data_IF_439056747784
#
_entry.id   IF_439056747784
#
_cell.length_a   1.000
_cell.length_b   1.000
_cell.length_c   1.000
_cell.angle_alpha   90.00
_cell.angle_beta   90.00
_cell.angle_gamma   90.00
#
_symmetry.space_group_name_H-M   'P 1'
#
loop_
_entity.id
_entity.type
_entity.pdbx_description
1 polymer ?
#
# COMPACT_ATOMS: atom_id res chain seq x y z
N UNK A 1 19.50 -27.76 17.96
CA UNK A 1 19.35 -26.52 18.97
C UNK A 1 18.95 -24.96 18.26
N UNK A 2 18.46 -24.17 18.50
CA UNK A 2 18.28 -23.14 17.61
C UNK A 2 19.25 -22.24 17.53
N UNK A 3 20.16 -21.14 16.94
CA UNK A 3 20.67 -20.22 16.90
C UNK A 3 19.28 -18.82 16.67
N UNK A 4 19.90 -17.61 17.50
CA UNK A 4 19.33 -16.27 17.00
C UNK A 4 20.23 -15.73 15.57
N UNK A 5 20.73 -16.44 15.06
CA UNK A 5 21.01 -16.55 13.46
C UNK A 5 19.28 -15.84 12.39
N UNK A 6 20.15 -14.43 12.35
CA UNK A 6 19.26 -13.87 11.00
C UNK A 6 19.21 -14.10 10.03
N UNK A 7 18.46 -14.99 9.15
CA UNK A 7 17.82 -15.53 7.89
C UNK A 7 18.33 -14.35 7.00
N UNK A 8 17.16 -13.56 7.18
CA UNK A 8 16.70 -12.43 6.14
C UNK A 8 15.80 -11.16 7.00
N UNK A 9 15.67 -10.40 6.09
CA UNK A 9 15.06 -8.57 6.59
C UNK A 9 14.46 -8.04 4.89
N UNK A 10 13.93 -7.27 5.23
CA UNK A 10 13.59 -6.32 4.89
C UNK A 10 13.11 -5.09 5.23
N UNK A 11 13.56 -3.74 4.45
CA UNK A 11 12.89 -2.28 4.79
C UNK A 11 11.82 -2.21 4.18
N UNK A 12 10.88 -1.71 4.62
CA UNK A 12 9.78 -1.43 4.24
C UNK A 12 9.31 -0.10 4.86
N UNK A 13 8.42 0.89 4.30
CA UNK A 13 7.69 2.33 5.05
C UNK A 13 6.53 2.05 5.77
N UNK A 14 6.06 0.79 5.56
CA UNK A 14 4.88 0.59 6.61
C UNK A 14 5.12 -1.10 6.35
N UNK A 15 4.82 -1.84 7.86
CA UNK A 15 4.90 -3.66 7.72
C UNK A 15 3.26 -3.65 7.03
N UNK A 16 3.28 -5.30 6.36
CA UNK A 16 2.83 -5.45 5.27
C UNK A 16 2.62 -6.78 5.38
N UNK A 17 1.67 -7.45 4.88
CA UNK A 17 1.73 -8.39 4.52
C UNK A 17 2.05 -9.29 3.26
N UNK A 18 2.38 -8.64 2.24
CA UNK A 18 3.10 -8.45 0.95
C UNK A 18 3.91 -8.77 0.97
N UNK A 19 4.81 -8.23 1.68
CA UNK A 19 6.48 -7.98 1.69
C UNK A 19 7.02 -8.77 3.06
N UNK A 20 6.22 -9.26 3.73
CA UNK A 20 6.24 -10.40 4.74
C UNK A 20 6.29 -11.95 4.09
N UNK A 21 5.25 -12.29 2.70
CA UNK A 21 5.16 -13.11 2.34
C UNK A 21 6.34 -13.19 1.39
N UNK A 22 7.16 -12.10 0.53
CA UNK A 22 8.29 -11.66 0.16
C UNK A 22 9.60 -12.65 0.96
N UNK A 23 9.74 -11.78 2.02
CA UNK A 23 10.53 -12.16 2.92
C UNK A 23 10.81 -13.89 3.16
N UNK A 24 9.07 -14.29 3.53
CA UNK A 24 8.99 -15.62 3.96
C UNK A 24 9.93 -16.51 3.05
N UNK A 25 9.04 -16.18 1.55
CA UNK A 25 9.58 -16.83 -0.05
C UNK A 25 11.65 -16.82 -0.04
N UNK A 26 11.61 -15.44 -0.10
CA UNK A 26 12.84 -15.44 -0.20
C UNK A 26 14.31 -16.25 0.65
N UNK A 27 13.57 -16.44 1.66
CA UNK A 27 14.05 -17.37 3.12
C UNK A 27 13.92 -18.69 2.43
N UNK A 28 12.82 -19.35 2.53
CA UNK A 28 12.55 -20.44 2.08
C UNK A 28 13.55 -20.88 0.77
N UNK A 29 13.57 -20.03 0.15
CA UNK A 29 14.26 -19.79 -1.41
C UNK A 29 15.84 -20.45 -0.93
N UNK A 30 16.49 -19.34 -0.53
CA UNK A 30 17.36 -19.66 -0.03
C UNK A 30 17.96 -20.83 1.36
N UNK A 31 17.39 -21.24 2.29
CA UNK A 31 17.96 -22.27 3.10
C UNK A 31 16.85 -23.06 3.52
N UNK A 32 15.85 -23.47 2.36
CA UNK A 32 14.77 -24.43 2.47
C UNK A 32 13.73 -23.99 3.44
N UNK A 33 12.80 -25.26 3.11
CA UNK A 33 11.61 -24.69 4.11
C UNK A 33 11.19 -25.39 5.47
N UNK A 34 11.30 -24.23 6.30
CA UNK A 34 11.28 -24.61 7.76
C UNK A 34 10.01 -24.62 8.43
N UNK A 35 10.11 -25.40 9.41
CA UNK A 35 8.80 -26.47 9.61
C UNK A 35 7.86 -25.38 10.84
N UNK A 36 8.23 -25.00 11.45
CA UNK A 36 7.35 -23.59 11.98
C UNK A 36 8.06 -22.15 12.46
N UNK A 37 6.73 -21.42 11.98
CA UNK A 37 6.67 -19.88 12.11
C UNK A 37 6.07 -19.73 13.61
N UNK A 38 6.62 -18.87 14.10
CA UNK A 38 5.78 -17.86 15.65
C UNK A 38 6.18 -16.77 15.25
N UNK A 39 5.23 -15.93 15.25
CA UNK A 39 5.14 -15.00 14.66
C UNK A 39 3.83 -14.40 16.12
N UNK A 40 4.11 -12.66 16.12
CA UNK A 40 3.19 -11.90 16.68
C UNK A 40 1.81 -11.98 16.26
N UNK A 41 1.04 -11.67 16.94
CA UNK A 41 -0.21 -11.11 16.18
C UNK A 41 -0.83 -9.89 15.39
N UNK A 42 0.64 -9.76 14.98
CA UNK A 42 0.46 -8.18 14.34
C UNK A 42 0.01 -8.52 12.69
N UNK A 43 -0.93 -7.42 12.40
CA UNK A 43 -1.41 -7.25 11.08
C UNK A 43 -0.39 -7.86 10.20
N UNK A 44 0.45 -8.06 9.92
CA UNK A 44 1.23 -8.41 8.85
C UNK A 44 1.21 -9.95 8.45
N UNK A 45 1.65 -10.87 9.90
CA UNK A 45 1.92 -11.69 10.27
C UNK A 45 0.06 -12.39 10.31
N UNK A 46 -0.79 -11.36 10.57
CA UNK A 46 -1.69 -12.39 11.41
C UNK A 46 -2.99 -12.25 9.81
N UNK A 47 -2.21 -11.46 9.02
CA UNK A 47 -3.40 -11.10 7.37
C UNK A 47 -3.53 -12.90 6.69
N UNK A 48 -4.59 -13.04 5.81
CA UNK A 48 -4.87 -14.37 4.81
C UNK A 48 -3.90 -14.40 4.41
N UNK A 49 -2.60 -13.56 3.74
CA UNK A 49 -1.54 -14.06 2.17
C UNK A 49 -0.19 -14.75 2.90
N UNK A 50 -0.49 -14.46 4.62
CA UNK A 50 0.93 -14.97 5.40
C UNK A 50 0.30 -16.62 6.04
N UNK A 51 -0.91 -16.48 6.83
CA UNK A 51 -1.54 -17.35 7.43
C UNK A 51 -2.38 -17.97 6.71
N UNK A 52 -2.94 -18.02 5.32
CA UNK A 52 -3.76 -19.03 5.19
C UNK A 52 -5.10 -19.05 5.74
N UNK A 53 -6.00 -19.98 5.73
CA UNK A 53 -7.32 -20.12 6.35
C UNK A 53 -6.89 -20.77 7.60
N UNK A 54 -6.03 -20.54 7.95
CA UNK A 54 -5.56 -20.98 9.79
C UNK A 54 -7.33 -19.83 10.51
N UNK A 55 -8.39 -20.69 10.96
CA UNK A 55 -9.28 -20.15 11.35
C UNK A 55 -8.74 -19.50 12.75
N UNK A 56 -9.04 -17.75 12.95
CA UNK A 56 -8.51 -17.24 13.83
C UNK A 56 -9.60 -17.57 15.19
N UNK A 57 -8.81 -18.10 15.95
CA UNK A 57 -9.41 -18.67 17.33
C UNK A 57 -9.87 -17.23 18.21
N UNK A 58 -9.44 -16.17 18.09
CA UNK A 58 -9.92 -14.87 19.03
C UNK A 58 -10.22 -13.69 18.45
N UNK A 59 -10.54 -13.18 16.93
CA UNK A 59 -11.11 -12.30 16.48
C UNK A 59 -12.66 -12.29 15.83
N UNK A 60 -13.20 -13.69 15.62
CA UNK A 60 -14.71 -13.84 15.63
C UNK A 60 -14.78 -15.23 15.92
N UNK A 61 -15.91 -14.99 16.71
CA UNK A 61 -16.23 -16.62 17.53
C UNK A 61 -16.78 -17.53 16.35
N UNK A 62 -16.27 -18.43 16.00
CA UNK A 62 -16.40 -19.79 15.29
C UNK A 62 -17.42 -19.76 13.98
N UNK A 63 -17.43 -18.30 13.28
CA UNK A 63 -18.33 -18.40 11.92
C UNK A 63 -16.87 -18.75 11.07
N UNK A 64 -17.03 -20.10 10.45
CA UNK A 64 -16.45 -20.62 8.98
C UNK A 64 -16.88 -19.54 7.78
N UNK A 65 -16.07 -18.49 7.64
CA UNK A 65 -16.80 -17.46 6.51
C UNK A 65 -16.87 -18.56 5.16
N UNK A 66 -17.96 -18.61 4.89
CA UNK A 66 -18.47 -19.18 4.00
C UNK A 66 -17.88 -18.69 2.62
N UNK A 67 -17.68 -19.45 1.67
CA UNK A 67 -16.73 -19.18 0.75
C UNK A 67 -15.10 -19.75 0.35
N UNK A 68 -14.80 -19.71 -0.92
CA UNK A 68 -12.99 -19.72 -1.17
C UNK A 68 -12.42 -18.95 -0.84
N UNK A 69 -11.70 -19.61 0.25
CA UNK A 69 -10.22 -18.77 1.11
C UNK A 69 -9.14 -19.03 0.55
N UNK A 70 -8.69 -17.92 0.25
CA UNK A 70 -7.46 -17.92 -0.40
C UNK A 70 -6.68 -18.70 0.52
N UNK A 71 -5.29 -19.30 -0.11
CA UNK A 71 -4.45 -20.27 0.56
C UNK A 71 -3.26 -18.99 0.48
N UNK A 72 -2.32 -19.22 2.08
CA UNK A 72 -1.30 -18.09 2.57
C UNK A 72 0.22 -19.31 2.26
N UNK A 73 1.26 -17.79 2.40
CA UNK A 73 2.24 -18.28 2.05
C UNK A 73 2.62 -19.66 3.14
N UNK A 74 2.15 -19.68 4.19
CA UNK A 74 2.78 -21.10 5.42
C UNK A 74 1.74 -22.28 4.73
N UNK A 75 0.44 -22.28 4.25
CA UNK A 75 -0.16 -23.37 4.04
C UNK A 75 0.22 -23.70 2.83
N UNK A 76 0.57 -22.95 1.27
CA UNK A 76 1.18 -23.55 0.24
C UNK A 76 2.53 -24.11 0.81
N UNK A 77 3.59 -23.59 1.54
CA UNK A 77 4.80 -24.24 1.75
C UNK A 77 4.85 -25.37 2.95
N UNK A 78 3.30 -25.72 3.56
CA UNK A 78 3.48 -26.64 4.88
C UNK A 78 4.11 -26.69 6.07
N UNK A 79 4.45 -25.22 6.22
CA UNK A 79 4.95 -24.29 7.51
C UNK A 79 3.53 -24.02 8.89
N UNK A 80 4.16 -24.42 9.79
CA UNK A 80 3.20 -24.18 10.87
C UNK A 80 3.32 -23.51 11.46
N UNK A 81 2.02 -22.27 11.18
CA UNK A 81 2.14 -21.25 11.84
C UNK A 81 1.27 -20.87 13.54
N UNK A 82 2.33 -20.26 14.43
CA UNK A 82 2.03 -20.62 15.69
C UNK A 82 1.61 -18.80 16.35
N UNK A 83 0.87 -18.59 16.62
CA UNK A 83 0.29 -17.24 16.99
C UNK A 83 0.73 -16.90 18.56
N UNK A 84 1.48 -16.34 19.08
CA UNK A 84 2.12 -15.89 20.51
C UNK A 84 0.85 -15.31 21.37
N UNK A 85 -0.34 -16.22 22.16
CA UNK A 85 -0.09 -16.23 23.29
C UNK A 85 -0.49 -15.30 24.16
N UNK A 86 -1.20 -13.88 24.24
CA UNK A 86 -0.41 -12.86 25.22
C UNK A 86 -0.66 -13.45 26.81
N UNK A 87 -0.99 -14.59 27.30
CA UNK A 87 -1.13 -14.97 28.68
C UNK A 87 -0.95 -16.29 28.63
N UNK A 88 -0.32 -17.36 27.66
CA UNK A 88 -0.49 -18.77 27.61
C UNK A 88 0.70 -19.59 28.09
N UNK A 89 0.62 -20.80 28.45
CA UNK A 89 1.93 -21.27 28.82
C UNK A 89 2.98 -21.26 27.65
N UNK A 90 2.76 -20.96 26.64
CA UNK A 90 3.59 -20.84 24.98
C UNK A 90 4.38 -19.49 26.18
N UNK A 91 3.77 -18.19 26.40
CA UNK A 91 4.63 -17.44 26.85
C UNK A 91 5.47 -17.71 28.29
N UNK A 92 5.43 -18.70 29.18
CA UNK A 92 6.51 -19.30 29.74
C UNK A 92 7.38 -19.51 28.69
N UNK A 93 7.78 -19.29 27.49
CA UNK A 93 8.57 -20.92 26.69
C UNK A 93 9.61 -19.61 26.43
N UNK A 94 9.34 -18.57 26.32
CA UNK A 94 10.77 -17.20 26.43
C UNK A 94 10.66 -16.83 24.80
N UNK A 95 9.96 -17.18 23.76
CA UNK A 95 10.02 -16.93 22.53
C UNK A 95 10.24 -15.92 21.58
N UNK A 96 8.62 -15.48 21.89
CA UNK A 96 8.35 -14.05 21.18
C UNK A 96 9.48 -12.73 22.36
N UNK A 97 9.40 -13.15 23.15
CA UNK A 97 10.72 -12.48 23.95
C UNK A 97 12.23 -12.40 23.58
N UNK A 98 12.37 -13.55 22.54
CA UNK A 98 13.77 -13.76 21.39
C UNK A 98 13.63 -12.75 20.61
N UNK A 99 12.78 -12.15 19.85
CA UNK A 99 12.37 -11.58 18.51
C UNK A 99 12.86 -10.29 19.09
N UNK A 100 12.24 -9.65 20.31
CA UNK A 100 12.14 -8.02 20.71
C UNK A 100 13.38 -8.33 21.23
N UNK A 101 14.06 -9.27 21.81
CA UNK A 101 15.68 -8.82 22.35
C UNK A 101 16.57 -8.84 21.23
N UNK A 102 16.70 -9.56 19.93
CA UNK A 102 17.03 -9.35 18.66
C UNK A 102 17.17 -7.59 18.14
N UNK A 103 15.52 -7.35 18.14
CA UNK A 103 15.54 -5.86 18.17
C UNK A 103 15.94 -5.29 18.55
N UNK A 104 15.60 -4.91 20.04
CA UNK A 104 16.60 -4.36 21.55
C UNK A 104 17.81 -4.33 20.44
N UNK A 105 18.24 -5.69 20.36
CA UNK A 105 19.61 -5.73 20.39
C UNK A 105 20.57 -4.71 19.62
N UNK A 106 19.68 -4.63 18.46
CA UNK A 106 20.08 -4.01 16.66
C UNK A 106 19.95 -2.62 16.75
N UNK A 107 18.49 -2.16 17.41
CA UNK A 107 18.25 -1.03 17.63
C UNK A 107 19.44 -0.15 18.36
N UNK A 108 19.97 -0.17 19.49
CA UNK A 108 21.03 0.17 20.37
C UNK A 108 21.80 -0.13 19.29
N UNK A 109 22.53 -0.71 18.67
CA UNK A 109 23.71 -1.13 18.32
C UNK A 109 23.69 0.27 16.98
N UNK A 110 22.58 0.43 16.58
CA UNK A 110 22.19 0.88 14.91
C UNK A 110 21.92 2.67 15.14
N UNK A 111 21.40 2.97 16.50
CA UNK A 111 21.10 4.04 17.04
C UNK A 111 22.14 5.10 17.52
N UNK A 112 23.39 3.92 17.86
CA UNK A 112 24.80 4.53 18.98
C UNK A 112 25.56 4.92 17.50
N UNK A 113 25.03 4.79 16.43
CA UNK A 113 26.34 5.14 15.13
C UNK A 113 26.39 6.74 14.74
N UNK A 114 27.31 6.81 14.39
CA UNK A 114 27.40 8.30 13.88
C UNK A 114 26.63 8.48 12.65
N UNK A 115 26.25 7.63 11.77
CA UNK A 115 25.20 7.82 11.04
C UNK A 115 24.11 7.89 11.20
N UNK A 116 23.32 7.68 12.01
CA UNK A 116 22.02 7.74 12.57
C UNK A 116 22.06 9.06 13.90
N UNK A 117 22.88 9.72 14.21
CA UNK A 117 23.47 10.65 14.91
C UNK A 117 22.40 12.22 15.17
N UNK A 118 21.29 12.11 15.40
CA UNK A 118 20.32 12.94 15.31
C UNK A 118 19.08 12.35 14.32
N UNK A 119 18.87 11.14 14.12
CA UNK A 119 18.02 10.35 13.17
C UNK A 119 16.98 9.99 14.48
N UNK A 120 17.32 9.78 15.41
CA UNK A 120 16.54 9.13 16.55
C UNK A 120 15.52 9.86 17.17
N UNK A 121 14.34 9.71 16.94
CA UNK A 121 13.09 10.18 18.48
C UNK A 121 12.87 9.45 19.76
N UNK A 122 13.86 8.48 19.81
CA UNK A 122 13.86 8.48 21.02
C UNK A 122 13.36 6.93 21.46
N UNK A 123 13.54 5.81 22.53
CA UNK A 123 13.03 4.51 22.58
C UNK A 123 11.14 4.48 22.95
N UNK A 124 11.16 5.84 23.50
CA UNK A 124 9.60 5.33 24.23
C UNK A 124 8.36 5.18 23.12
N UNK A 125 7.58 4.22 24.14
CA UNK A 125 6.58 4.02 22.80
C UNK A 125 5.71 5.82 22.67
N UNK A 126 4.97 5.66 20.99
CA UNK A 126 4.80 7.07 21.10
C UNK A 126 5.80 8.12 20.41
N UNK A 127 6.59 8.18 20.85
CA UNK A 127 7.92 8.96 20.18
C UNK A 127 7.81 9.24 18.34
N UNK A 128 7.51 10.63 18.17
CA UNK A 128 7.29 10.68 16.68
C UNK A 128 8.19 11.91 16.51
N UNK A 129 8.72 11.52 15.06
CA UNK A 129 9.90 12.40 14.78
C UNK A 129 9.87 14.17 15.01
N UNK A 130 10.49 14.72 15.71
CA UNK A 130 10.57 15.89 15.39
C UNK A 130 10.79 16.97 14.20
N UNK A 131 11.00 18.70 14.42
CA UNK A 131 11.66 19.42 13.14
C UNK A 131 13.19 18.82 13.66
N UNK A 132 13.68 18.61 14.72
CA UNK A 132 15.22 18.44 15.19
C UNK A 132 15.71 17.32 14.68
N UNK A 133 14.53 16.07 14.14
CA UNK A 133 15.26 15.01 13.72
C UNK A 133 15.63 15.54 12.75
N UNK A 134 17.37 15.05 12.29
CA UNK A 134 17.53 14.79 10.77
C UNK A 134 17.70 13.27 9.89
N UNK A 135 16.81 13.83 9.15
CA UNK A 135 17.21 12.32 8.12
C UNK A 135 18.20 11.87 7.60
N UNK A 136 18.12 10.48 7.46
CA UNK A 136 19.48 9.87 7.39
C UNK A 136 19.92 10.18 6.27
N UNK A 137 21.28 10.78 5.96
CA UNK A 137 21.71 11.21 4.47
C UNK A 137 22.25 10.01 3.40
N UNK A 138 22.51 8.92 4.14
CA UNK A 138 23.18 7.41 3.36
C UNK A 138 21.83 6.52 3.42
N UNK A 139 21.75 5.54 2.38
CA UNK A 139 21.24 4.20 2.48
C UNK A 139 20.88 3.77 3.82
N UNK A 140 19.55 3.62 4.77
CA UNK A 140 20.03 3.32 5.72
C UNK A 140 19.80 1.52 5.23
N UNK A 141 19.46 0.81 4.36
CA UNK A 141 19.22 0.13 4.09
C UNK A 141 21.13 -1.05 4.44
N UNK A 142 21.88 0.15 3.74
CA UNK A 142 23.06 -0.28 3.52
C UNK A 142 23.91 -0.83 5.15
N UNK A 143 23.13 0.32 5.75
CA UNK A 143 23.82 0.34 7.25
C UNK A 143 23.08 -0.76 8.03
N UNK A 144 21.55 -0.87 7.68
CA UNK A 144 21.18 -2.27 8.50
C UNK A 144 21.77 -3.51 7.61
N UNK A 145 22.17 -3.95 6.79
CA UNK A 145 23.04 -4.89 6.07
C UNK A 145 24.25 -4.94 6.70
N UNK A 146 24.85 -3.75 6.96
CA UNK A 146 26.29 -3.95 7.39
C UNK A 146 25.95 -4.65 9.23
N UNK A 147 25.08 -4.49 9.86
CA UNK A 147 25.00 -4.36 11.16
C UNK A 147 24.73 -5.40 11.24
N UNK A 148 23.50 -6.12 10.61
CA UNK A 148 22.88 -7.59 10.58
C UNK A 148 23.76 -8.51 10.33
N UNK A 149 25.52 -8.57 9.42
CA UNK A 149 26.20 -8.86 9.23
C UNK A 149 27.32 -9.10 10.11
N UNK A 150 27.71 -7.91 11.02
CA UNK A 150 28.43 -7.98 12.24
C UNK A 150 27.61 -9.30 13.42
N UNK A 151 25.98 -8.78 13.93
CA UNK A 151 25.37 -9.52 14.44
C UNK A 151 25.75 -11.15 14.27
N UNK A 152 25.50 -11.13 12.95
CA UNK A 152 25.75 -12.79 12.39
C UNK A 152 27.30 -13.47 12.47
N UNK A 153 27.86 -11.92 12.31
CA UNK A 153 29.46 -12.60 12.07
C UNK A 153 30.50 -12.79 13.60
N UNK A 154 29.96 -11.75 14.70
CA UNK A 154 30.11 -11.59 15.98
C UNK A 154 30.45 -12.74 16.74
N UNK A 155 31.79 -13.11 17.19
CA UNK A 155 32.22 -14.31 17.81
C UNK A 155 31.98 -14.01 19.49
N UNK A 156 32.58 -14.81 20.24
CA UNK A 156 32.21 -14.51 21.50
C UNK A 156 31.20 -14.61 22.36
N UNK A 157 30.23 -15.85 21.72
CA UNK A 157 28.75 -15.54 21.75
C UNK A 157 28.64 -16.45 23.32
N UNK A 158 28.00 -16.12 24.38
CA UNK A 158 27.78 -16.57 25.78
C UNK A 158 26.67 -17.38 25.69
N UNK A 159 25.69 -17.57 24.41
CA UNK A 159 24.75 -17.52 24.61
C UNK A 159 24.73 -19.79 24.47
N UNK A 160 23.88 -20.46 24.82
CA UNK A 160 23.35 -21.42 25.42
C UNK A 160 24.41 -22.40 23.39
N UNK A 161 25.26 -23.24 23.50
CA UNK A 161 25.41 -24.12 22.37
C UNK A 161 26.75 -23.07 21.43
N UNK A 162 26.69 -22.16 21.77
CA UNK A 162 27.82 -21.28 20.99
C UNK A 162 28.67 -21.36 21.37
N UNK A 163 29.70 -21.87 22.70
CA UNK A 163 30.85 -22.09 23.42
C UNK A 163 31.65 -20.94 22.22
N UNK A 164 31.34 -19.39 22.53
CA UNK A 164 32.01 -18.34 21.85
C UNK A 164 32.17 -18.46 20.03
N UNK A 165 31.01 -19.31 19.56
CA UNK A 165 31.79 -19.15 17.75
C UNK A 165 30.57 -18.23 17.66
N UNK A 166 30.41 -17.58 16.22
CA UNK A 166 29.08 -16.93 15.75
C UNK A 166 28.09 -17.86 15.80
N UNK A 167 27.13 -16.89 15.39
CA UNK A 167 25.49 -17.26 14.97
C UNK A 167 26.05 -17.96 13.62
N UNK A 168 26.31 -17.16 13.00
CA UNK A 168 26.48 -17.50 11.90
C UNK A 168 27.17 -19.27 11.38
N UNK A 169 28.64 -19.06 12.71
CA UNK A 169 29.28 -20.83 12.56
C UNK A 169 28.46 -21.79 12.85
N UNK A 170 27.59 -21.55 14.29
CA UNK A 170 26.64 -22.69 14.68
C UNK A 170 25.20 -23.09 13.46
N UNK A 171 24.70 -21.79 12.95
CA UNK A 171 23.58 -22.03 11.85
C UNK A 171 24.46 -23.23 10.45
N UNK A 172 25.22 -22.61 10.55
CA UNK A 172 25.80 -23.16 8.82
C UNK A 172 26.41 -24.98 9.14
N UNK A 173 26.94 -25.05 10.78
CA UNK A 173 27.05 -26.19 11.05
C UNK A 173 25.45 -27.49 11.26
N UNK A 174 24.52 -26.58 11.70
CA UNK A 174 23.64 -27.13 12.20
C UNK A 174 22.68 -27.33 10.65
N UNK A 175 22.73 -26.56 9.75
CA UNK A 175 22.41 -26.15 8.41
C UNK A 175 22.81 -27.65 7.37
N UNK A 176 23.82 -28.28 7.46
CA UNK A 176 24.58 -29.14 6.82
C UNK A 176 23.98 -30.28 7.74
N UNK A 177 23.80 -30.57 8.99
CA UNK A 177 23.17 -31.87 9.30
C UNK A 177 21.52 -31.95 9.11
N UNK A 178 21.00 -31.10 8.90
CA UNK A 178 19.48 -30.91 8.39
C UNK A 178 19.39 -31.74 7.23
N UNK A 179 17.94 -32.33 6.81
CA UNK A 179 17.75 -32.95 5.42
C UNK A 179 17.09 -31.08 4.74
N UNK A 180 17.40 -30.88 3.43
CA UNK A 180 16.91 -29.69 2.91
C UNK A 180 15.39 -30.19 2.43
N UNK A 181 14.34 -29.20 3.12
CA UNK A 181 13.27 -29.67 2.31
C UNK A 181 13.62 -28.37 1.34
N UNK A 182 14.07 -28.15 -0.02
CA UNK A 182 14.04 -27.35 -1.03
C UNK A 182 12.61 -27.02 -1.40
N UNK A 183 12.36 -25.88 -1.41
CA UNK A 183 10.67 -25.03 -1.99
C UNK A 183 11.11 -25.88 -3.69
N UNK A 184 9.57 -26.10 -4.17
CA UNK A 184 9.84 -26.02 -5.72
C UNK A 184 9.50 -25.19 -6.43
N UNK A 185 9.67 -24.98 -7.80
CA UNK A 185 9.34 -23.55 -8.55
C UNK A 185 8.18 -23.53 -8.60
N UNK A 186 7.43 -24.35 -8.54
CA UNK A 186 5.92 -24.21 -8.79
C UNK A 186 5.21 -23.98 -6.78
N UNK A 187 5.39 -24.06 -5.76
CA UNK A 187 5.46 -23.67 -4.93
C UNK A 187 5.96 -22.36 -4.54
N UNK A 188 6.79 -21.95 -4.98
CA UNK A 188 7.50 -20.71 -4.99
C UNK A 188 6.99 -19.62 -5.82
N UNK A 189 6.38 -19.75 -6.96
CA UNK A 189 5.47 -19.24 -7.66
C UNK A 189 4.48 -19.04 -6.89
N UNK A 190 3.30 -20.33 -7.09
CA UNK A 190 2.33 -20.07 -5.90
C UNK A 190 1.90 -19.38 -4.82
N UNK A 191 3.29 -19.64 -3.99
CA UNK A 191 2.86 -18.93 -3.00
C UNK A 191 3.14 -17.15 -2.72
N UNK A 192 3.61 -16.26 -4.23
CA UNK A 192 4.19 -15.52 -3.94
C UNK A 192 2.60 -14.48 -4.63
N UNK A 193 1.83 -15.19 -5.31
CA UNK A 193 0.49 -14.96 -5.56
C UNK A 193 -0.24 -14.16 -4.73
N UNK A 194 -0.85 -12.68 -4.71
CA UNK A 194 -2.22 -12.71 -4.09
C UNK A 194 -3.22 -13.01 -4.80
N UNK A 195 -4.23 -14.24 -4.01
CA UNK A 195 -5.47 -14.30 -4.39
C UNK A 195 -6.62 -13.71 -4.05
N UNK A 196 -7.71 -13.55 -4.96
CA UNK A 196 -9.25 -13.16 -4.28
C UNK A 196 -10.17 -13.69 -5.03
N UNK A 197 -11.00 -13.57 -4.41
CA UNK A 197 -12.15 -14.67 -4.23
C UNK A 197 -13.04 -13.45 -5.84
N UNK A 198 -13.39 -14.02 -6.76
CA UNK A 198 -13.81 -13.12 -7.90
C UNK A 198 -14.91 -13.71 -8.70
N UNK A 199 -16.24 -12.98 -8.76
CA UNK A 199 -17.25 -13.78 -9.68
C UNK A 199 -16.80 -13.51 -11.68
N UNK A 200 -17.54 -14.64 -12.32
CA UNK A 200 -17.10 -14.69 -13.42
C UNK A 200 -18.19 -13.86 -14.62
N UNK A 201 -17.58 -13.01 -15.65
CA UNK A 201 -18.87 -12.62 -16.36
C UNK A 201 -19.19 -13.26 -17.67
N UNK A 202 -20.24 -12.65 -17.94
CA UNK A 202 -21.01 -13.69 -19.02
C UNK A 202 -20.22 -13.66 -20.27
N UNK A 203 -19.01 -12.93 -20.38
CA UNK A 203 -17.86 -13.39 -21.29
C UNK A 203 -16.48 -14.48 -21.44
N UNK A 204 -16.77 -14.58 -19.64
CA UNK A 204 -15.88 -15.58 -19.26
C UNK A 204 -14.43 -14.81 -18.63
N UNK A 205 -14.85 -13.25 -17.97
CA UNK A 205 -13.95 -12.84 -17.57
C UNK A 205 -14.03 -12.31 -16.07
N UNK A 206 -12.68 -12.21 -15.78
CA UNK A 206 -12.68 -11.34 -14.13
C UNK A 206 -12.17 -10.28 -13.98
N UNK A 207 -12.56 -9.26 -12.74
CA UNK A 207 -12.47 -7.78 -13.07
C UNK A 207 -12.26 -7.96 -11.17
N UNK A 208 -10.94 -7.08 -11.34
CA UNK A 208 -10.46 -7.23 -10.32
C UNK A 208 -9.13 -5.19 -10.31
N UNK A 209 -9.98 -4.63 -9.01
CA UNK A 209 -9.00 -3.52 -9.43
C UNK A 209 -9.12 -2.53 -10.48
N UNK A 210 -10.12 -2.71 -11.24
CA UNK A 210 -10.06 -1.71 -12.62
C UNK A 210 -9.37 -2.69 -13.70
N UNK A 211 -8.79 -3.91 -13.00
CA UNK A 211 -7.97 -4.42 -14.52
C UNK A 211 -9.10 -6.02 -14.73
N UNK A 212 -9.29 -6.21 -15.66
CA UNK A 212 -10.15 -7.41 -16.23
C UNK A 212 -8.71 -8.68 -16.95
N UNK A 213 -9.43 -9.65 -16.80
CA UNK A 213 -8.46 -10.95 -17.44
C UNK A 213 -9.40 -11.53 -18.01
N UNK A 214 -9.10 -12.31 -18.80
CA UNK A 214 -10.06 -13.75 -19.61
C UNK A 214 -10.01 -13.60 -21.43
N UNK A 215 -8.67 -14.31 -21.98
CA UNK A 215 -8.32 -14.18 -22.91
C UNK A 215 -8.96 -15.30 -23.93
N UNK A 216 -8.75 -15.54 -24.80
CA UNK A 216 -9.76 -16.86 -25.64
C UNK A 216 -9.36 -17.77 -25.46
N UNK A 217 -8.29 -18.32 -25.05
CA UNK A 217 -7.58 -19.68 -24.36
C UNK A 217 -8.40 -20.15 -22.82
N UNK A 218 -8.85 -18.89 -22.74
CA UNK A 218 -9.36 -19.20 -20.87
C UNK A 218 -10.46 -18.96 -20.92
N UNK A 219 -11.04 -18.56 -21.96
CA UNK A 219 -12.88 -18.35 -21.83
C UNK A 219 -13.77 -18.87 -21.23
N UNK A 220 -13.28 -20.59 -22.30
CA UNK A 220 -14.26 -21.32 -22.02
C UNK A 220 -14.12 -22.78 -20.93
N UNK A 221 -13.08 -21.95 -20.04
CA UNK A 221 -12.70 -22.89 -19.12
C UNK A 221 -13.71 -21.92 -17.42
N UNK A 222 -13.84 -20.70 -17.87
CA UNK A 222 -13.83 -19.82 -17.06
C UNK A 222 -15.54 -19.36 -16.87
N UNK A 223 -15.98 -19.70 -18.16
CA UNK A 223 -17.57 -19.54 -18.71
C UNK A 223 -18.22 -20.43 -17.65
N UNK A 224 -17.57 -21.31 -17.29
CA UNK A 224 -18.62 -23.14 -16.73
C UNK A 224 -19.18 -22.32 -15.69
N UNK A 225 -17.94 -20.90 -14.80
CA UNK A 225 -18.41 -20.97 -13.59
C UNK A 225 -19.27 -19.43 -13.80
N UNK A 226 -20.13 -18.91 -14.82
CA UNK A 226 -20.90 -17.90 -15.06
C UNK A 226 -22.05 -18.24 -14.18
N UNK A 227 -22.66 -17.63 -14.07
CA UNK A 227 -24.60 -17.64 -13.26
C UNK A 227 -24.34 -18.73 -12.33
N UNK A 228 -23.60 -19.74 -11.88
CA UNK A 228 -23.28 -20.73 -11.18
C UNK A 228 -23.75 -20.17 -9.38
N UNK A 229 -23.40 -18.93 -9.47
CA UNK A 229 -23.39 -17.84 -8.11
C UNK A 229 -22.03 -18.54 -7.19
N UNK A 230 -21.38 -19.88 -7.85
CA UNK A 230 -19.82 -19.87 -7.14
C UNK A 230 -18.75 -18.44 -7.68
N UNK A 231 -18.00 -18.34 -7.07
CA UNK A 231 -16.91 -17.25 -6.59
C UNK A 231 -15.56 -18.74 -7.21
N UNK A 232 -14.61 -17.78 -7.82
CA UNK A 232 -13.37 -18.36 -8.88
C UNK A 232 -12.09 -17.62 -7.77
N UNK A 233 -11.04 -18.39 -7.32
CA UNK A 233 -9.84 -17.74 -6.74
C UNK A 233 -9.04 -16.89 -7.75
N UNK A 234 -8.92 -15.98 -7.68
CA UNK A 234 -8.19 -15.51 -8.77
C UNK A 234 -6.62 -15.05 -8.07
N UNK A 235 -5.58 -15.73 -8.50
CA UNK A 235 -4.14 -15.53 -8.27
C UNK A 235 -2.96 -14.90 -9.57
N UNK A 236 -3.11 -13.52 -8.67
CA UNK A 236 -2.39 -12.31 -9.73
C UNK A 236 -1.04 -12.10 -8.97
N UNK A 237 0.24 -12.06 -9.58
CA UNK A 237 1.69 -11.16 -9.74
C UNK A 237 0.88 -9.81 -8.47
N UNK A 238 2.08 -10.04 -6.80
CA UNK A 238 1.53 -8.81 -6.25
C UNK A 238 2.56 -7.51 -7.05
N UNK A 239 3.41 -7.48 -8.00
CA UNK A 239 4.44 -6.50 -8.17
C UNK A 239 4.06 -6.58 -9.93
N UNK A 240 3.64 -7.28 -10.25
CA UNK A 240 3.08 -7.24 -12.03
C UNK A 240 1.84 -7.79 -12.02
N UNK A 241 0.96 -6.68 -12.47
CA UNK A 241 -0.56 -7.12 -12.56
C UNK A 241 -0.76 -7.26 -14.48
N UNK A 242 0.02 -7.22 -14.95
CA UNK A 242 0.64 -7.31 -16.64
C UNK A 242 0.74 -8.71 -16.66
N UNK A 243 1.93 -9.42 -15.67
CA UNK A 243 1.61 -10.73 -15.97
C UNK A 243 -0.09 -11.93 -15.87
N UNK A 244 0.70 -12.78 -16.68
CA UNK A 244 -0.74 -13.93 -16.49
C UNK A 244 -1.10 -14.42 -15.01
N UNK A 245 -2.59 -14.28 -15.06
CA UNK A 245 -3.09 -15.11 -14.00
C UNK A 245 -3.43 -16.40 -14.17
N UNK A 246 -3.89 -17.01 -13.02
CA UNK A 246 -4.23 -17.82 -12.71
C UNK A 246 -5.70 -18.19 -11.86
N UNK A 247 -6.30 -19.27 -12.14
CA UNK A 247 -8.01 -19.11 -11.15
C UNK A 247 -8.02 -20.78 -10.61
N UNK A 248 -8.19 -20.73 -9.69
CA UNK A 248 -9.03 -21.97 -8.89
C UNK A 248 -10.10 -22.17 -8.41
N UNK A 249 -10.98 -23.14 -8.20
CA UNK A 249 -12.29 -22.99 -8.07
C UNK A 249 -12.20 -23.30 -6.15
N UNK A 250 -13.56 -23.24 -5.88
CA UNK A 250 -13.91 -23.29 -4.40
C UNK A 250 -13.41 -24.23 -3.87
N UNK A 251 -12.81 -25.73 -4.58
CA UNK A 251 -12.36 -26.89 -3.26
C UNK A 251 -11.12 -26.88 -3.88
N UNK A 252 -10.34 -25.77 -4.39
CA UNK A 252 -9.04 -25.78 -4.33
C UNK A 252 -8.23 -26.39 -5.87
N UNK A 253 -9.20 -26.49 -6.89
CA UNK A 253 -8.43 -27.49 -7.68
C UNK A 253 -8.52 -26.69 -8.78
N UNK A 254 -7.11 -26.75 -9.65
CA UNK A 254 -7.00 -25.78 -10.40
C UNK A 254 -8.08 -25.70 -11.92
N UNK A 255 -9.13 -24.33 -12.10
CA UNK A 255 -9.34 -24.07 -13.38
C UNK A 255 -8.46 -24.07 -14.39
N UNK A 256 -7.42 -22.59 -14.34
CA UNK A 256 -7.02 -22.15 -15.98
C UNK A 256 -5.93 -21.54 -15.24
N UNK A 257 -5.02 -22.03 -16.14
CA UNK A 257 -3.68 -21.01 -15.81
C UNK A 257 -3.44 -20.03 -17.09
N UNK A 258 -2.51 -19.34 -17.14
CA UNK A 258 -2.08 -17.85 -18.35
C UNK A 258 -3.44 -17.85 -18.63
N UNK A 259 -4.02 -16.71 -17.90
CA UNK A 259 -5.22 -15.62 -17.57
C UNK A 259 -4.67 -14.59 -17.86
N UNK A 260 -4.14 -13.98 -19.35
CA UNK A 260 -4.01 -13.02 -19.96
C UNK A 260 -4.94 -11.18 -19.35
N UNK A 261 -4.18 -10.32 -19.17
CA UNK A 261 -4.94 -9.33 -18.73
C UNK A 261 -5.75 -8.85 -19.88
N UNK A 262 -6.53 -8.96 -20.37
CA UNK A 262 -7.51 -7.57 -21.56
C UNK A 262 -7.45 -6.56 -21.20
N UNK A 263 -7.53 -6.16 -19.67
CA UNK A 263 -8.10 -4.29 -19.71
C UNK A 263 -6.86 -4.19 -18.94
N UNK A 264 -5.65 -3.04 -18.78
CA UNK A 264 -5.09 -2.49 -17.63
C UNK A 264 -6.01 -1.92 -17.08
N UNK A 265 -5.49 -1.71 -15.75
CA UNK A 265 -6.14 -0.88 -14.76
C UNK A 265 -5.60 0.09 -14.40
N UNK A 266 -5.91 1.13 -13.81
CA UNK A 266 -5.15 1.94 -13.58
C UNK A 266 -3.61 2.28 -12.66
N UNK A 267 -3.61 1.26 -11.74
CA UNK A 267 -2.18 0.79 -11.53
C UNK A 267 -1.72 -0.45 -11.81
N UNK A 268 -0.78 -0.92 -12.10
CA UNK A 268 0.41 -2.26 -12.31
C UNK A 268 0.62 -3.11 -11.25
N UNK A 269 0.35 -2.66 -9.74
CA UNK A 269 0.86 -3.31 -8.91
C UNK A 269 -0.05 -3.03 -7.46
N UNK A 270 0.21 -3.61 -6.37
CA UNK A 270 0.12 -3.71 -5.07
C UNK A 270 0.71 -2.47 -4.55
N UNK A 271 1.31 -2.27 -4.45
CA UNK A 271 2.77 -0.95 -3.60
C UNK A 271 1.85 0.21 -4.80
N UNK A 272 1.78 0.26 -5.87
CA UNK A 272 1.08 1.34 -6.62
C UNK A 272 -0.18 1.99 -6.21
N UNK A 273 -0.75 1.07 -6.06
CA UNK A 273 -2.55 0.95 -5.46
C UNK A 273 -1.85 2.05 -4.17
N UNK A 274 -1.56 1.22 -2.86
CA UNK A 274 -1.58 1.57 -2.04
C UNK A 274 -0.41 3.21 -1.57
N UNK A 275 0.35 3.89 -2.52
CA UNK A 275 0.94 4.26 -2.74
C UNK A 275 0.06 6.11 -3.09
N UNK A 276 -1.18 5.30 -4.08
CA UNK A 276 -2.18 6.41 -4.92
C UNK A 276 -2.61 6.81 -3.50
N UNK A 277 -3.50 5.72 -2.44
CA UNK A 277 -4.40 5.79 -1.93
C UNK A 277 -4.01 6.72 -0.72
N UNK A 278 -2.36 6.45 -0.12
CA UNK A 278 -1.58 7.56 0.33
C UNK A 278 -0.93 9.14 -0.24
N UNK A 279 -0.87 9.27 -1.46
CA UNK A 279 -1.32 10.27 -1.66
C UNK A 279 -2.42 11.29 -2.35
N UNK A 280 -3.49 10.55 -2.26
CA UNK A 280 -5.22 10.25 -1.90
C UNK A 280 -5.68 11.19 -0.63
N UNK A 281 -5.22 10.75 0.42
CA UNK A 281 -5.20 10.73 1.65
C UNK A 281 -4.58 11.84 1.97
N UNK A 282 -3.19 12.20 1.73
CA UNK A 282 -2.65 13.22 2.00
C UNK A 282 -3.50 14.45 0.92
N UNK A 283 -3.44 14.65 -0.08
CA UNK A 283 -4.11 15.08 -1.24
C UNK A 283 -5.58 16.07 -0.59
N UNK A 284 -6.60 15.19 0.03
CA UNK A 284 -7.50 15.35 0.77
C UNK A 284 -7.09 16.18 2.73
N UNK A 285 -6.80 15.87 2.88
CA UNK A 285 -5.87 16.73 4.12
C UNK A 285 -5.28 18.20 3.56
N UNK A 286 -4.50 18.34 2.65
CA UNK A 286 -3.90 19.36 2.51
C UNK A 286 -5.26 20.47 1.78
N UNK A 287 -6.44 20.00 0.78
CA UNK A 287 -7.55 20.40 0.78
C UNK A 287 -8.57 20.63 1.59
N UNK A 288 -8.43 19.75 2.97
CA UNK A 288 -9.13 20.49 3.96
C UNK A 288 -8.93 21.56 4.84
N UNK A 289 -6.84 21.35 4.70
CA UNK A 289 -6.31 22.80 5.57
C UNK A 289 -6.12 23.96 5.10
N UNK A 290 -6.46 23.43 3.45
CA UNK A 290 -6.65 24.96 2.88
C UNK A 290 -8.26 25.21 2.74
N UNK A 291 -9.24 24.87 2.84
CA UNK A 291 -10.02 25.20 3.16
C UNK A 291 -10.58 25.82 4.44
N UNK A 292 -10.27 25.44 5.33
CA UNK A 292 -9.70 25.85 6.30
C UNK A 292 -9.43 27.00 6.72
N UNK A 293 -7.95 27.10 6.04
CA UNK A 293 -7.77 28.12 6.07
C UNK A 293 -7.97 29.70 5.12
N UNK A 294 -8.76 29.16 3.97
CA UNK A 294 -9.41 30.13 2.83
C UNK A 294 -10.80 30.76 4.09
N UNK A 295 -11.35 29.83 4.92
CA UNK A 295 -12.66 30.19 5.83
C UNK A 295 -12.45 31.37 6.37
N UNK A 296 -11.44 30.74 7.21
CA UNK A 296 -10.84 31.71 8.57
C UNK A 296 -10.68 33.10 7.95
N UNK A 297 -9.75 33.18 6.43
CA UNK A 297 -9.80 34.46 6.02
C UNK A 297 -10.68 35.51 5.49
N UNK A 298 -11.61 34.55 5.27
CA UNK A 298 -12.98 35.23 4.42
C UNK A 298 -13.59 36.01 5.56
N UNK A 299 -13.56 34.77 7.16
CA UNK A 299 -14.75 35.35 7.78
C UNK A 299 -13.78 36.78 8.76
N UNK A 300 -12.58 36.81 8.82
CA UNK A 300 -12.00 37.86 8.67
C UNK A 300 -11.84 39.07 8.30
N UNK A 301 -11.85 38.80 6.78
CA UNK A 301 -11.88 39.94 5.84
C UNK A 301 -13.91 40.39 5.37
N UNK A 302 -14.81 39.38 6.04
CA UNK A 302 -16.20 39.66 5.88
C UNK A 302 -16.15 40.30 7.16
N UNK A 303 -15.63 40.04 8.36
CA UNK A 303 -15.65 40.80 9.94
C UNK A 303 -15.40 42.29 9.57
N UNK A 304 -14.39 42.58 9.19
CA UNK A 304 -13.74 43.54 8.54
C UNK A 304 -14.72 44.42 7.71
N UNK A 305 -15.06 43.94 6.42
CA UNK A 305 -15.84 44.15 5.71
C UNK A 305 -17.14 45.11 6.49
N UNK A 306 -17.49 44.22 7.62
CA UNK A 306 -19.10 44.63 8.29
C UNK A 306 -18.73 45.98 9.17
N UNK A 307 -17.29 45.27 9.79
CA UNK A 307 -17.24 46.67 10.74
C UNK A 307 -17.47 48.30 10.22
N UNK A 308 -16.53 47.65 9.01
CA UNK A 308 -16.47 49.20 7.57
C UNK A 308 -17.63 49.91 7.44
N UNK A 309 -18.84 49.10 7.21
CA UNK A 309 -19.97 49.66 6.75
C UNK A 309 -21.00 50.07 8.59
N UNK A 310 -20.32 49.23 9.41
CA UNK A 310 -21.47 49.77 10.82
C UNK A 310 -20.67 51.20 11.19
N UNK A 311 -19.11 51.15 10.52
CA UNK A 311 -19.05 52.74 10.63
C UNK A 311 -19.20 54.04 9.43
N UNK A 312 -19.82 54.01 8.73
CA UNK A 312 -20.57 54.88 8.09
C UNK A 312 -21.65 55.21 8.59
N UNK A 313 -21.62 56.42 9.67
CA UNK A 313 -22.65 57.09 10.00
C UNK A 313 -23.33 57.64 8.81
N UNK A 314 -24.45 57.09 8.92
CA UNK A 314 -25.51 57.65 7.98
C UNK A 314 -25.63 58.67 8.10
N UNK A 315 -25.70 59.76 7.43
CA UNK A 315 -26.31 61.42 7.61
C UNK A 315 -27.98 60.95 7.33
N UNK A 316 -28.02 61.62 8.52
CA UNK A 316 -29.59 61.33 9.04
C UNK A 316 -30.83 61.91 7.63
N UNK A 317 -31.49 61.65 7.51
CA UNK A 317 -32.61 61.52 6.64
C UNK A 317 -32.60 63.54 6.16
N UNK A 318 -32.07 63.88 5.29
CA UNK A 318 -32.21 65.42 5.09
C UNK A 318 -33.73 65.47 4.50
N UNK A 319 -34.50 66.25 5.54
CA UNK A 319 -35.77 66.45 4.73
C UNK A 319 -35.61 67.99 4.71
N UNK A 320 -35.48 67.92 3.71
CA UNK A 320 -35.62 69.55 2.76
C UNK A 320 -35.49 69.40 1.52
N UNK A 321 -35.65 68.62 0.65
CA UNK A 321 -35.77 68.76 -1.15
C UNK A 321 -37.37 68.49 -1.53
N UNK A 322 -37.70 69.76 -2.13
CA UNK A 322 -39.07 69.18 -2.54
C UNK A 322 -39.12 68.35 -4.27
N UNK A 323 -39.81 67.20 -3.78
CA UNK A 323 -40.19 66.27 -4.40
C UNK A 323 -40.50 66.77 -6.11
N UNK A 324 -39.82 67.08 -6.80
CA UNK A 324 -40.95 67.30 -8.15
C UNK A 324 -41.14 65.65 -8.41
N UNK A 325 -43.00 65.95 -8.81
CA UNK A 325 -43.13 64.96 -9.76
C UNK A 325 -42.89 64.33 -11.11
N UNK A 326 -41.49 63.45 -11.16
CA UNK A 326 -41.45 63.28 -12.30
C UNK A 326 -42.78 62.78 -13.08
N UNK A 327 -43.37 63.25 -14.10
CA UNK A 327 -44.20 62.96 -15.27
C UNK A 327 -43.74 62.31 -15.88
N UNK A 328 -44.05 60.90 -15.99
CA UNK A 328 -42.99 59.62 -16.70
C UNK A 328 -44.99 59.18 -18.40
N UNK A 329 -44.43 59.69 -18.80
CA UNK A 329 -45.12 60.14 -19.70
C UNK A 329 -44.02 59.78 -20.94
N UNK A 330 -43.52 58.73 -21.22
CA UNK A 330 -43.34 56.94 -22.02
C UNK A 330 -43.13 56.00 -21.62
N UNK A 331 -43.43 55.21 -22.32
CA UNK A 331 -43.17 53.61 -21.67
C UNK A 331 -41.56 53.31 -21.75
N UNK A 332 -40.91 52.88 -20.25
CA UNK A 332 -39.62 52.42 -20.46
C UNK A 332 -39.07 51.29 -21.58
N UNK A 333 -38.27 52.02 -22.78
CA UNK A 333 -38.01 51.02 -23.40
C UNK A 333 -36.75 50.09 -22.92
N UNK A 334 -36.78 48.75 -22.51
CA UNK A 334 -36.13 48.09 -22.09
C UNK A 334 -34.72 48.37 -22.83
N UNK A 335 -33.57 48.79 -22.37
CA UNK A 335 -32.33 48.70 -23.06
C UNK A 335 -31.77 47.31 -22.73
N UNK A 336 -31.89 46.28 -23.36
CA UNK A 336 -31.07 45.10 -23.96
C UNK A 336 -29.60 45.72 -23.45
N UNK A 337 -29.00 45.27 -22.36
CA UNK A 337 -27.69 45.41 -21.78
C UNK A 337 -27.33 44.81 -23.02
N UNK A 338 -26.05 45.93 -23.46
CA UNK A 338 -25.04 45.16 -24.33
C UNK A 338 -24.48 44.01 -23.83
N UNK A 339 -24.17 42.63 -24.49
CA UNK A 339 -22.92 41.50 -24.19
C UNK A 339 -22.00 42.12 -23.52
N UNK A 340 -21.10 42.06 -22.58
CA UNK A 340 -20.14 42.84 -22.78
C UNK A 340 -18.97 42.49 -23.89
N UNK A 341 -18.17 42.90 -24.99
CA UNK A 341 -17.64 42.49 -25.98
C UNK A 341 -16.67 41.70 -25.36
N UNK A 342 -16.39 40.68 -26.02
CA UNK A 342 -15.37 39.59 -25.46
C UNK A 342 -13.66 39.98 -25.65
N UNK A 343 -12.47 40.84 -24.97
CA UNK A 343 -11.35 41.50 -25.39
C UNK A 343 -10.77 40.06 -26.07
N UNK A 344 -10.22 40.76 -27.69
CA UNK A 344 -9.43 39.62 -27.98
C UNK A 344 -8.36 39.81 -26.87
N UNK A 345 -8.06 38.70 -25.68
CA UNK A 345 -6.98 38.47 -25.26
C UNK A 345 -6.40 37.50 -26.41
N UNK A 346 -5.58 38.24 -27.11
CA UNK A 346 -4.95 37.32 -27.95
C UNK A 346 -3.46 36.53 -27.63
N UNK A 347 -3.79 35.35 -27.69
CA UNK A 347 -3.60 34.22 -27.82
C UNK A 347 -2.15 34.27 -28.53
N UNK A 348 -0.95 34.21 -26.97
CA UNK A 348 0.12 34.17 -27.19
C UNK A 348 0.97 33.33 -28.32
N UNK A 349 1.47 33.86 -29.61
CA UNK A 349 1.82 33.01 -30.83
C UNK A 349 2.63 31.66 -30.84
N UNK A 350 2.96 31.59 -29.23
CA UNK A 350 3.95 30.25 -29.28
C UNK A 350 2.80 29.58 -28.27
N UNK A 351 1.86 29.85 -28.38
CA UNK A 351 0.62 28.73 -28.15
C UNK A 351 -0.19 28.00 -29.55
N UNK A 352 -0.39 29.17 -30.66
CA UNK A 352 -0.80 28.74 -31.95
C UNK A 352 0.13 27.95 -32.86
N UNK A 353 1.51 28.22 -32.44
CA UNK A 353 2.27 27.20 -33.23
C UNK A 353 2.77 26.24 -32.50
N UNK A 354 2.08 25.40 -30.81
CA UNK A 354 2.64 24.51 -30.41
C UNK A 354 0.96 23.49 -30.57
N UNK A 355 -0.18 24.46 -30.75
CA UNK A 355 -1.50 23.75 -31.15
C UNK A 355 -1.25 23.46 -32.68
N UNK A 356 -1.08 24.07 -33.59
CA UNK A 356 -0.56 23.56 -34.96
C UNK A 356 0.49 22.13 -34.62
N UNK A 357 1.81 22.37 -33.62
CA UNK A 357 2.46 21.44 -34.11
C UNK A 357 1.55 20.15 -33.84
N UNK A 358 1.07 20.19 -32.48
CA UNK A 358 0.34 18.94 -32.05
C UNK A 358 -0.79 18.73 -33.18
N UNK A 359 -1.90 19.25 -33.48
CA UNK A 359 -2.65 19.07 -34.72
C UNK A 359 -2.01 18.48 -36.28
N UNK A 360 -0.88 19.36 -36.21
CA UNK A 360 0.03 18.02 -37.55
C UNK A 360 0.73 16.80 -36.89
N UNK A 361 0.81 17.00 -36.01
CA UNK A 361 1.42 14.92 -35.15
C UNK A 361 0.16 13.99 -34.83
N UNK A 362 -0.48 14.85 -34.81
CA UNK A 362 -1.87 14.19 -34.65
C UNK A 362 -2.71 13.66 -36.30
N UNK A 363 -2.56 14.63 -36.78
CA UNK A 363 -3.17 14.18 -38.63
C UNK A 363 -1.63 12.96 -39.33
N UNK A 364 -0.35 13.54 -38.82
CA UNK A 364 0.46 12.70 -39.08
C UNK A 364 0.65 10.84 -39.33
N UNK A 365 0.00 10.86 -37.70
CA UNK A 365 -0.02 9.49 -36.73
C UNK A 365 -1.16 8.98 -37.16
N UNK A 366 -2.07 9.16 -37.98
CA UNK A 366 -3.74 8.46 -38.45
C UNK A 366 -3.34 8.07 -39.57
N UNK A 367 -2.19 8.24 -40.52
CA UNK A 367 -1.87 7.75 -41.94
C UNK A 367 -0.32 6.67 -42.04
N UNK A 368 -0.76 5.53 -41.44
CA UNK A 368 -0.12 4.57 -41.56
C UNK A 368 -0.86 3.09 -40.44
N UNK A 369 -1.33 2.40 -41.08
CA UNK A 369 -1.54 1.42 -41.12
C UNK A 369 -2.63 0.84 -42.23
N UNK A 370 -2.46 0.46 -43.33
CA UNK A 370 -2.84 -0.55 -44.58
C UNK A 370 -1.68 -1.33 -44.51
#
# INVERSE_FOLDING_TARGET
MATNFILGWDLVASENASDTVRMIKTTCEKYGIFDRLYSDNGAAFAGHLVAGSVPFRFRSGGRKVEGVQPPGICQIMGIKLHFALPSGPDHSGGKAKIAERVFATLSRNADDRPEFKGAHSGHKPGASPNKDVTPIARDAASIIRREVARYNTETGRKGQGMRGRSYQQVFEDRLAERLPRKPTARQLYLAGLIYKAVSVDRFGRVQVHGWTYGGATTQEALLRYHGTGKRVLLGRDPDDFNAPALAFDEDGNLICEGIEPVKAGAYGSVQGIRQADRNRKAARAVVAAGVEASDYLADTDLAAALAALDSLDAPGPDVSKPVVRGQFKSPIKATKRSKAKAGDDAIPLEYRQNLNAALAQNRAGRGKSA
#
